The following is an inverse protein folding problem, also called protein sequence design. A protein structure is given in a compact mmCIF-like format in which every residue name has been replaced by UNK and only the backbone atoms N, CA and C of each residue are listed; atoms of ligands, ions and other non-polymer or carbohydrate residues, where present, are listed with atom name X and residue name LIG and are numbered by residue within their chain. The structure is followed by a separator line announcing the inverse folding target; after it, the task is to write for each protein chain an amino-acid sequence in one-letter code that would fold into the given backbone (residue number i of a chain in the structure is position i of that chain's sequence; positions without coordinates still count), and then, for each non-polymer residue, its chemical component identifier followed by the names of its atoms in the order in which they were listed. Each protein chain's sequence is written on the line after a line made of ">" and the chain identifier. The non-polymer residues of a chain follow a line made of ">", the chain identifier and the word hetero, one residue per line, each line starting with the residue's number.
data_IF_387128406281
#
_entry.id   IF_387128406281
#
_cell.length_a   1.000
_cell.length_b   1.000
_cell.length_c   1.000
_cell.angle_alpha   90.00
_cell.angle_beta   90.00
_cell.angle_gamma   90.00
#
_symmetry.space_group_name_H-M   'P 1'
#
loop_
_entity.id
_entity.type
_entity.pdbx_description
1 polymer ?
2 non-polymer ?
3 non-polymer ?
4 non-polymer ?
5 water ?
#
# COMPACT_ATOMS: atom_id res chain seq x y z
N UNK A 11 19.08 -19.09 19.31
CA UNK A 11 19.57 -20.05 18.34
C UNK A 11 18.46 -20.80 17.61
N UNK A 12 17.45 -21.25 18.36
CA UNK A 12 16.32 -21.92 17.72
C UNK A 12 15.64 -21.01 16.70
N UNK A 13 15.46 -19.73 17.05
CA UNK A 13 14.78 -18.82 16.14
C UNK A 13 15.62 -18.61 14.88
N UNK A 14 16.94 -18.42 15.04
CA UNK A 14 17.79 -18.23 13.87
C UNK A 14 17.79 -19.46 12.96
N UNK A 15 17.81 -20.65 13.56
CA UNK A 15 17.76 -21.87 12.76
C UNK A 15 16.47 -21.95 11.96
N UNK A 16 15.35 -21.62 12.61
CA UNK A 16 14.07 -21.64 11.92
C UNK A 16 14.03 -20.60 10.80
N UNK A 17 14.55 -19.40 11.06
CA UNK A 17 14.49 -18.38 10.01
C UNK A 17 15.30 -18.78 8.78
N UNK A 18 16.35 -19.60 8.96
CA UNK A 18 17.11 -20.05 7.80
C UNK A 18 16.28 -20.97 6.91
N UNK A 19 15.17 -21.50 7.40
CA UNK A 19 14.32 -22.40 6.63
C UNK A 19 13.15 -21.67 5.98
N UNK A 20 12.92 -20.41 6.31
CA UNK A 20 11.76 -19.70 5.79
C UNK A 20 12.06 -19.24 4.36
N UNK A 21 11.15 -19.53 3.44
CA UNK A 21 11.35 -19.10 2.07
C UNK A 21 10.48 -17.89 1.75
N UNK A 22 10.83 -17.20 0.67
CA UNK A 22 9.97 -16.10 0.21
C UNK A 22 8.58 -16.64 -0.11
N UNK A 23 8.50 -17.84 -0.69
CA UNK A 23 7.21 -18.44 -1.01
C UNK A 23 6.35 -18.62 0.24
N UNK A 24 6.96 -19.08 1.34
CA UNK A 24 6.20 -19.25 2.58
C UNK A 24 5.71 -17.91 3.11
N UNK A 25 6.56 -16.89 3.06
CA UNK A 25 6.14 -15.56 3.48
C UNK A 25 4.98 -15.06 2.63
N UNK A 26 5.02 -15.34 1.31
CA UNK A 26 3.99 -14.84 0.42
C UNK A 26 2.66 -15.57 0.63
N UNK A 27 2.73 -16.87 0.95
CA UNK A 27 1.53 -17.69 0.92
C UNK A 27 0.97 -17.98 2.30
N UNK A 28 1.80 -17.91 3.35
CA UNK A 28 1.27 -18.22 4.68
C UNK A 28 2.05 -17.40 5.70
N UNK A 29 1.94 -16.06 5.64
CA UNK A 29 2.76 -15.23 6.54
C UNK A 29 2.31 -15.26 8.00
N UNK A 30 1.02 -15.47 8.29
CA UNK A 30 0.57 -15.22 9.66
C UNK A 30 1.26 -16.08 10.70
N UNK A 31 1.51 -17.38 10.47
CA UNK A 31 2.23 -18.17 11.49
C UNK A 31 3.66 -17.74 11.65
N UNK A 32 4.27 -17.23 10.58
CA UNK A 32 5.63 -16.75 10.68
C UNK A 32 5.69 -15.53 11.56
N UNK A 33 4.83 -14.53 11.28
CA UNK A 33 4.83 -13.34 12.11
C UNK A 33 4.39 -13.60 13.53
N UNK A 34 3.49 -14.56 13.76
CA UNK A 34 3.11 -14.90 15.13
C UNK A 34 4.34 -15.35 15.92
N UNK A 35 5.19 -16.19 15.30
CA UNK A 35 6.38 -16.64 16.00
C UNK A 35 7.37 -15.51 16.19
N UNK A 36 7.57 -14.69 15.14
CA UNK A 36 8.49 -13.56 15.28
C UNK A 36 8.06 -12.61 16.40
N UNK A 37 6.76 -12.31 16.50
CA UNK A 37 6.34 -11.39 17.57
C UNK A 37 6.72 -11.91 18.94
N UNK A 38 6.68 -13.24 19.11
CA UNK A 38 7.01 -13.84 20.39
C UNK A 38 8.52 -13.90 20.61
N UNK A 39 9.28 -14.19 19.56
CA UNK A 39 10.67 -14.63 19.69
C UNK A 39 11.71 -13.62 19.23
N UNK A 40 11.38 -12.72 18.31
CA UNK A 40 12.40 -11.87 17.71
C UNK A 40 11.73 -10.68 17.08
N UNK A 41 11.43 -9.63 17.87
CA UNK A 41 10.74 -8.44 17.33
C UNK A 41 11.40 -7.81 16.12
N UNK A 42 12.73 -7.88 16.03
CA UNK A 42 13.45 -7.55 14.81
C UNK A 42 14.30 -8.76 14.47
N UNK A 43 14.24 -9.21 13.21
CA UNK A 43 14.89 -10.47 12.86
C UNK A 43 15.40 -10.39 11.43
N UNK A 44 16.53 -11.04 11.18
CA UNK A 44 17.09 -11.16 9.84
C UNK A 44 16.44 -12.32 9.13
N UNK A 45 15.98 -12.08 7.91
CA UNK A 45 15.33 -13.07 7.06
C UNK A 45 16.31 -13.38 5.93
N UNK A 46 17.09 -14.48 6.01
CA UNK A 46 18.07 -14.72 4.95
C UNK A 46 17.48 -14.77 3.56
N UNK A 47 16.28 -15.35 3.40
CA UNK A 47 15.70 -15.49 2.06
C UNK A 47 15.46 -14.14 1.39
N UNK A 48 15.28 -13.09 2.17
CA UNK A 48 15.04 -11.76 1.65
C UNK A 48 16.22 -10.81 1.83
N UNK A 49 17.33 -11.28 2.41
CA UNK A 49 18.49 -10.45 2.67
C UNK A 49 18.11 -9.14 3.34
N UNK A 50 17.32 -9.21 4.41
CA UNK A 50 16.83 -7.99 5.05
C UNK A 50 16.32 -8.33 6.44
N UNK A 51 16.23 -7.29 7.28
CA UNK A 51 15.57 -7.38 8.57
C UNK A 51 14.07 -7.16 8.40
N UNK A 52 13.30 -7.69 9.36
CA UNK A 52 11.89 -7.35 9.48
C UNK A 52 11.58 -7.09 10.93
N UNK A 53 10.79 -6.04 11.17
CA UNK A 53 10.24 -5.74 12.50
C UNK A 53 8.80 -6.22 12.52
N UNK A 54 8.42 -6.96 13.59
CA UNK A 54 7.14 -7.65 13.60
C UNK A 54 6.21 -7.21 14.73
N UNK A 55 6.71 -6.64 15.82
CA UNK A 55 5.81 -6.22 16.89
C UNK A 55 5.38 -4.79 16.67
N UNK A 56 4.30 -4.41 17.36
CA UNK A 56 3.86 -3.02 17.35
C UNK A 56 4.99 -2.09 17.78
N UNK A 57 5.59 -2.36 18.93
CA UNK A 57 6.64 -1.49 19.48
C UNK A 57 7.84 -1.39 18.54
N UNK A 58 8.28 -2.52 17.99
CA UNK A 58 9.46 -2.45 17.14
C UNK A 58 9.15 -1.63 15.89
N UNK A 59 7.99 -1.87 15.28
CA UNK A 59 7.62 -1.11 14.09
C UNK A 59 7.49 0.36 14.40
N UNK A 60 6.76 0.68 15.47
CA UNK A 60 6.49 2.08 15.76
C UNK A 60 7.78 2.81 16.07
N UNK A 61 8.64 2.20 16.88
CA UNK A 61 9.85 2.88 17.27
C UNK A 61 10.77 3.14 16.08
N UNK A 62 10.97 2.11 15.24
CA UNK A 62 11.85 2.28 14.09
C UNK A 62 11.26 3.28 13.11
N UNK A 63 9.94 3.22 12.90
CA UNK A 63 9.31 4.15 11.98
C UNK A 63 9.47 5.58 12.43
N UNK A 64 9.24 5.83 13.72
CA UNK A 64 9.22 7.20 14.22
C UNK A 64 10.60 7.78 14.45
N UNK A 65 11.60 6.93 14.73
CA UNK A 65 12.91 7.40 15.20
C UNK A 65 13.71 7.95 14.02
N UNK A 66 13.66 9.26 13.83
CA UNK A 66 14.32 9.91 12.72
C UNK A 66 15.79 10.21 13.02
N UNK A 67 16.26 9.85 14.21
CA UNK A 67 17.64 10.05 14.61
C UNK A 67 18.50 8.84 14.27
N UNK A 68 17.96 7.65 14.50
CA UNK A 68 18.72 6.43 14.30
C UNK A 68 18.38 5.71 13.02
N UNK A 69 17.28 6.08 12.38
CA UNK A 69 16.84 5.45 11.15
C UNK A 69 16.44 6.54 10.16
N UNK A 70 16.64 6.25 8.89
CA UNK A 70 16.17 7.06 7.78
C UNK A 70 15.13 6.28 6.98
N UNK A 71 14.45 6.98 6.06
CA UNK A 71 13.46 6.34 5.22
C UNK A 71 14.06 5.15 4.48
N UNK A 72 13.24 4.14 4.26
CA UNK A 72 13.76 2.90 3.73
C UNK A 72 13.92 2.87 2.24
N UNK A 73 14.67 1.88 1.79
CA UNK A 73 14.83 1.53 0.40
C UNK A 73 15.35 0.10 0.37
N UNK A 74 15.60 -0.37 -0.85
CA UNK A 74 16.06 -1.73 -1.07
C UNK A 74 16.53 -1.80 -2.52
N UNK A 75 17.20 -2.88 -2.91
CA UNK A 75 17.55 -2.99 -4.33
C UNK A 75 16.32 -3.08 -5.23
N UNK A 76 15.19 -3.61 -4.74
CA UNK A 76 13.96 -3.62 -5.54
C UNK A 76 13.41 -2.22 -5.66
N UNK A 77 13.41 -1.43 -4.57
CA UNK A 77 12.95 -0.06 -4.71
C UNK A 77 13.75 0.65 -5.79
N UNK A 78 15.08 0.49 -5.74
CA UNK A 78 15.90 1.24 -6.69
C UNK A 78 15.65 0.81 -8.12
N UNK A 79 15.47 -0.49 -8.34
CA UNK A 79 15.23 -1.02 -9.68
C UNK A 79 13.86 -0.63 -10.21
N UNK A 80 12.85 -0.65 -9.35
CA UNK A 80 11.46 -0.51 -9.77
C UNK A 80 11.03 0.96 -9.74
N UNK A 81 11.46 1.68 -8.72
CA UNK A 81 11.02 3.06 -8.51
C UNK A 81 12.08 4.05 -8.94
N UNK A 82 13.34 3.76 -8.70
CA UNK A 82 14.41 4.72 -8.82
C UNK A 82 15.02 5.02 -7.46
N UNK A 83 16.13 5.73 -7.46
CA UNK A 83 16.94 5.82 -6.24
C UNK A 83 16.32 6.76 -5.21
N UNK A 84 16.05 7.99 -5.62
CA UNK A 84 15.66 9.04 -4.66
C UNK A 84 14.15 9.25 -4.58
N UNK A 85 13.47 8.23 -4.09
CA UNK A 85 12.03 8.28 -3.94
C UNK A 85 11.66 8.86 -2.57
N UNK A 86 10.40 9.27 -2.45
CA UNK A 86 9.92 9.94 -1.23
C UNK A 86 10.04 9.07 0.01
N UNK A 87 9.85 7.75 -0.14
CA UNK A 87 9.93 6.86 1.02
C UNK A 87 11.31 6.94 1.67
N UNK A 88 12.35 7.04 0.85
CA UNK A 88 13.71 7.07 1.33
C UNK A 88 14.21 8.43 1.76
N UNK A 89 13.48 9.49 1.39
CA UNK A 89 13.96 10.85 1.56
C UNK A 89 13.85 11.34 3.00
N UNK A 90 14.74 12.27 3.36
CA UNK A 90 14.75 12.91 4.68
C UNK A 90 15.03 14.40 4.52
N UNK A 91 14.83 15.14 5.61
CA UNK A 91 15.24 16.53 5.64
C UNK A 91 14.51 17.38 4.62
N UNK A 92 15.22 18.39 4.13
CA UNK A 92 14.62 19.32 3.18
C UNK A 92 14.14 18.60 1.92
N UNK A 93 14.85 17.56 1.49
CA UNK A 93 14.42 16.83 0.29
C UNK A 93 13.06 16.17 0.52
N UNK A 94 12.89 15.53 1.68
CA UNK A 94 11.62 14.93 2.00
C UNK A 94 10.53 15.98 2.14
N UNK A 95 10.83 17.09 2.81
CA UNK A 95 9.80 18.11 2.94
C UNK A 95 9.42 18.69 1.58
N UNK A 96 10.38 18.80 0.67
CA UNK A 96 10.07 19.29 -0.67
C UNK A 96 9.17 18.31 -1.43
N UNK A 97 9.45 17.00 -1.34
CA UNK A 97 8.60 16.04 -2.02
C UNK A 97 7.22 15.99 -1.40
N UNK A 98 7.13 16.10 -0.06
CA UNK A 98 5.81 16.17 0.57
C UNK A 98 5.04 17.42 0.12
N UNK A 99 5.74 18.53 -0.07
CA UNK A 99 5.06 19.72 -0.60
C UNK A 99 4.50 19.46 -1.99
N UNK A 100 5.19 18.66 -2.80
CA UNK A 100 4.70 18.35 -4.14
C UNK A 100 3.43 17.51 -4.08
N UNK A 101 3.42 16.47 -3.25
CA UNK A 101 2.37 15.46 -3.34
C UNK A 101 1.20 15.66 -2.37
N UNK A 102 1.44 16.30 -1.22
CA UNK A 102 0.44 16.32 -0.15
C UNK A 102 -0.80 17.18 -0.38
N UNK A 103 -0.67 18.41 -0.88
CA UNK A 103 -1.84 19.33 -0.86
C UNK A 103 -3.07 18.77 -1.57
N UNK A 104 -2.95 18.15 -2.77
CA UNK A 104 -4.16 17.65 -3.44
C UNK A 104 -4.85 16.53 -2.68
N UNK A 105 -4.18 15.91 -1.73
CA UNK A 105 -4.71 14.80 -0.96
C UNK A 105 -5.29 15.25 0.38
N UNK A 106 -5.32 16.58 0.65
CA UNK A 106 -5.94 17.05 1.87
C UNK A 106 -7.44 17.23 1.66
N UNK A 107 -8.23 17.05 2.71
CA UNK A 107 -9.69 17.18 2.56
C UNK A 107 -10.15 18.49 1.94
N UNK A 108 -9.51 19.60 2.29
CA UNK A 108 -9.89 20.89 1.70
C UNK A 108 -9.82 20.86 0.17
N UNK A 109 -8.88 20.08 -0.38
CA UNK A 109 -8.73 19.96 -1.82
C UNK A 109 -9.67 18.92 -2.42
N UNK A 110 -9.78 17.75 -1.79
CA UNK A 110 -10.50 16.65 -2.43
C UNK A 110 -11.98 16.58 -2.11
N UNK A 111 -12.46 17.20 -1.03
CA UNK A 111 -13.86 17.01 -0.64
C UNK A 111 -14.84 17.26 -1.79
N UNK A 112 -14.74 18.33 -2.57
CA UNK A 112 -15.71 18.52 -3.66
C UNK A 112 -15.68 17.39 -4.68
N UNK A 113 -14.53 16.77 -4.88
CA UNK A 113 -14.40 15.71 -5.87
C UNK A 113 -15.15 14.44 -5.45
N UNK A 114 -15.44 14.26 -4.17
CA UNK A 114 -16.09 13.04 -3.72
C UNK A 114 -17.42 12.83 -4.42
N UNK A 115 -18.28 13.85 -4.41
CA UNK A 115 -19.55 13.72 -5.11
C UNK A 115 -19.46 14.11 -6.59
N UNK A 116 -18.52 14.98 -6.96
CA UNK A 116 -18.44 15.39 -8.36
C UNK A 116 -17.79 14.34 -9.25
N UNK A 117 -16.90 13.53 -8.68
CA UNK A 117 -16.01 12.68 -9.46
C UNK A 117 -16.01 11.24 -8.96
N UNK A 118 -15.76 11.05 -7.66
CA UNK A 118 -15.58 9.71 -7.12
C UNK A 118 -16.89 8.91 -7.23
N UNK A 119 -17.98 9.44 -6.69
CA UNK A 119 -19.23 8.68 -6.77
C UNK A 119 -19.67 8.38 -8.19
N UNK A 120 -19.61 9.32 -9.14
CA UNK A 120 -19.95 8.96 -10.53
C UNK A 120 -19.07 7.86 -11.08
N UNK A 121 -17.78 7.88 -10.77
CA UNK A 121 -16.88 6.81 -11.22
C UNK A 121 -17.32 5.48 -10.63
N UNK A 122 -17.58 5.45 -9.33
CA UNK A 122 -18.01 4.22 -8.68
C UNK A 122 -19.28 3.71 -9.35
N UNK A 123 -20.24 4.60 -9.60
CA UNK A 123 -21.51 4.17 -10.17
C UNK A 123 -21.36 3.61 -11.59
N UNK A 124 -20.37 4.09 -12.36
CA UNK A 124 -20.16 3.50 -13.68
C UNK A 124 -19.79 2.02 -13.57
N UNK A 125 -18.88 1.69 -12.65
CA UNK A 125 -18.50 0.30 -12.47
C UNK A 125 -19.60 -0.51 -11.79
N UNK A 126 -20.37 0.12 -10.91
CA UNK A 126 -21.51 -0.56 -10.28
C UNK A 126 -22.51 -1.01 -11.34
N UNK A 127 -22.82 -0.12 -12.27
CA UNK A 127 -23.80 -0.46 -13.30
C UNK A 127 -23.27 -1.55 -14.23
N UNK A 128 -21.95 -1.59 -14.47
CA UNK A 128 -21.38 -2.67 -15.28
C UNK A 128 -21.56 -4.03 -14.62
N UNK A 129 -21.30 -4.14 -13.31
CA UNK A 129 -21.41 -5.44 -12.67
C UNK A 129 -22.87 -5.83 -12.46
N UNK A 130 -23.76 -4.85 -12.27
CA UNK A 130 -25.17 -5.16 -12.17
C UNK A 130 -25.63 -5.93 -13.40
N UNK A 131 -25.15 -5.54 -14.58
CA UNK A 131 -25.51 -6.24 -15.80
C UNK A 131 -24.95 -7.65 -15.90
N UNK A 132 -23.85 -7.94 -15.21
CA UNK A 132 -23.30 -9.29 -15.22
C UNK A 132 -24.09 -10.25 -14.33
N UNK A 133 -24.75 -9.75 -13.28
CA UNK A 133 -25.44 -10.60 -12.33
C UNK A 133 -24.54 -11.32 -11.35
N UNK A 134 -23.22 -11.11 -11.41
CA UNK A 134 -22.20 -11.63 -10.51
C UNK A 134 -20.95 -10.81 -10.83
N UNK A 135 -19.88 -10.99 -10.06
CA UNK A 135 -18.67 -10.23 -10.38
C UNK A 135 -17.44 -10.84 -9.76
N UNK A 136 -16.30 -10.53 -10.39
CA UNK A 136 -14.98 -10.70 -9.78
C UNK A 136 -14.58 -9.30 -9.32
N UNK A 137 -14.76 -9.01 -8.03
CA UNK A 137 -14.72 -7.62 -7.60
C UNK A 137 -13.39 -6.94 -7.78
N UNK A 138 -12.27 -7.67 -7.80
CA UNK A 138 -10.99 -6.99 -8.04
C UNK A 138 -10.94 -6.37 -9.43
N UNK A 139 -10.99 -7.19 -10.47
CA UNK A 139 -10.88 -6.68 -11.82
C UNK A 139 -12.09 -5.86 -12.24
N UNK A 140 -13.29 -6.21 -11.74
CA UNK A 140 -14.52 -5.63 -12.28
C UNK A 140 -14.96 -4.38 -11.53
N UNK A 141 -14.43 -4.12 -10.33
CA UNK A 141 -15.03 -3.09 -9.49
C UNK A 141 -13.98 -2.33 -8.68
N UNK A 142 -13.34 -2.99 -7.71
CA UNK A 142 -12.43 -2.28 -6.82
C UNK A 142 -11.21 -1.72 -7.55
N UNK A 143 -10.51 -2.53 -8.36
CA UNK A 143 -9.31 -1.99 -9.02
C UNK A 143 -9.64 -0.88 -9.99
N UNK A 144 -10.62 -1.03 -10.90
CA UNK A 144 -10.97 0.13 -11.75
C UNK A 144 -11.33 1.37 -10.98
N UNK A 145 -12.11 1.23 -9.90
CA UNK A 145 -12.47 2.39 -9.10
C UNK A 145 -11.22 3.03 -8.51
N UNK A 146 -10.34 2.22 -7.93
CA UNK A 146 -9.16 2.74 -7.28
C UNK A 146 -8.26 3.45 -8.29
N UNK A 147 -7.98 2.81 -9.43
CA UNK A 147 -7.05 3.43 -10.35
C UNK A 147 -7.62 4.67 -10.99
N UNK A 148 -8.93 4.69 -11.25
CA UNK A 148 -9.53 5.87 -11.85
C UNK A 148 -9.60 7.02 -10.84
N UNK A 149 -10.09 6.73 -9.63
CA UNK A 149 -10.27 7.79 -8.65
C UNK A 149 -8.96 8.38 -8.19
N UNK A 150 -7.91 7.55 -8.08
CA UNK A 150 -6.59 8.05 -7.71
C UNK A 150 -5.85 8.57 -8.94
N UNK A 151 -5.85 7.80 -10.03
CA UNK A 151 -5.18 8.26 -11.25
C UNK A 151 -5.66 9.62 -11.70
N UNK A 152 -6.96 9.89 -11.55
CA UNK A 152 -7.53 11.15 -12.01
C UNK A 152 -7.07 12.32 -11.17
N UNK A 153 -6.58 12.07 -9.96
CA UNK A 153 -6.11 13.15 -9.11
C UNK A 153 -4.59 13.28 -9.08
N UNK A 154 -3.85 12.40 -9.77
CA UNK A 154 -2.40 12.47 -9.82
C UNK A 154 -1.86 12.74 -11.22
N UNK A 155 -2.71 13.17 -12.16
CA UNK A 155 -2.25 13.57 -13.49
C UNK A 155 -2.42 12.54 -14.57
N UNK A 156 -2.99 11.39 -14.26
CA UNK A 156 -3.13 10.29 -15.21
C UNK A 156 -4.55 10.18 -15.74
N UNK A 157 -5.21 11.33 -15.90
CA UNK A 157 -6.57 11.37 -16.43
C UNK A 157 -6.66 10.74 -17.82
N UNK A 158 -5.59 10.78 -18.61
CA UNK A 158 -5.66 10.29 -19.97
C UNK A 158 -5.16 8.87 -20.13
N UNK A 159 -4.89 8.17 -19.03
CA UNK A 159 -4.43 6.79 -19.08
C UNK A 159 -5.61 5.90 -18.71
N UNK A 160 -5.89 4.91 -19.56
CA UNK A 160 -7.04 4.03 -19.37
C UNK A 160 -6.83 3.13 -18.15
N UNK A 161 -7.94 2.60 -17.63
CA UNK A 161 -7.87 1.83 -16.40
C UNK A 161 -7.10 0.53 -16.57
N UNK A 162 -7.19 -0.12 -17.73
CA UNK A 162 -6.44 -1.35 -17.98
C UNK A 162 -4.94 -1.10 -17.85
N UNK A 163 -4.46 -0.02 -18.48
CA UNK A 163 -3.05 0.34 -18.39
C UNK A 163 -2.65 0.65 -16.96
N UNK A 164 -3.45 1.44 -16.24
CA UNK A 164 -3.09 1.77 -14.87
C UNK A 164 -3.02 0.52 -14.00
N UNK A 165 -3.97 -0.41 -14.19
CA UNK A 165 -3.91 -1.65 -13.44
C UNK A 165 -2.67 -2.46 -13.82
N UNK A 166 -2.37 -2.55 -15.11
CA UNK A 166 -1.17 -3.28 -15.49
C UNK A 166 0.06 -2.67 -14.82
N UNK A 167 0.15 -1.33 -14.82
CA UNK A 167 1.29 -0.67 -14.22
C UNK A 167 1.43 -1.01 -12.74
N UNK A 168 0.34 -0.85 -11.94
CA UNK A 168 0.53 -1.09 -10.51
C UNK A 168 0.87 -2.54 -10.24
N UNK A 169 0.23 -3.46 -10.98
CA UNK A 169 0.54 -4.86 -10.75
C UNK A 169 2.00 -5.15 -11.07
N UNK A 170 2.51 -4.59 -12.17
CA UNK A 170 3.90 -4.83 -12.55
C UNK A 170 4.88 -4.26 -11.52
N UNK A 171 4.65 -3.01 -11.08
CA UNK A 171 5.53 -2.41 -10.09
C UNK A 171 5.47 -3.19 -8.79
N UNK A 172 4.28 -3.57 -8.36
CA UNK A 172 4.14 -4.31 -7.11
C UNK A 172 4.84 -5.65 -7.20
N UNK A 173 4.73 -6.33 -8.34
CA UNK A 173 5.46 -7.58 -8.54
C UNK A 173 6.96 -7.37 -8.44
N UNK A 174 7.45 -6.26 -8.99
CA UNK A 174 8.86 -5.96 -8.87
C UNK A 174 9.32 -5.78 -7.44
N UNK A 175 8.57 -5.01 -6.64
CA UNK A 175 8.96 -4.83 -5.25
C UNK A 175 8.97 -6.18 -4.53
N UNK A 176 8.00 -7.04 -4.84
CA UNK A 176 7.90 -8.33 -4.15
C UNK A 176 8.99 -9.30 -4.56
N UNK A 177 9.74 -8.99 -5.64
CA UNK A 177 10.74 -9.92 -6.17
C UNK A 177 12.02 -9.79 -5.36
N UNK A 178 11.94 -10.25 -4.10
CA UNK A 178 12.98 -9.99 -3.12
C UNK A 178 13.86 -11.20 -2.81
N UNK A 179 13.68 -12.32 -3.52
CA UNK A 179 14.51 -13.48 -3.21
C UNK A 179 15.95 -13.15 -3.56
N UNK A 180 16.83 -13.26 -2.56
CA UNK A 180 18.23 -12.96 -2.72
C UNK A 180 19.08 -14.02 -2.04
N UNK A 181 20.30 -14.19 -2.54
CA UNK A 181 21.22 -15.14 -1.92
C UNK A 181 21.93 -14.49 -0.73
N UNK A 182 22.87 -15.23 -0.13
CA UNK A 182 23.56 -14.74 1.06
C UNK A 182 24.38 -13.49 0.77
N UNK A 183 24.77 -13.30 -0.49
CA UNK A 183 25.54 -12.13 -0.90
C UNK A 183 24.66 -10.96 -1.32
N UNK A 184 23.34 -11.11 -1.26
CA UNK A 184 22.46 -10.03 -1.65
C UNK A 184 22.16 -9.96 -3.13
N UNK A 185 22.48 -10.99 -3.90
CA UNK A 185 22.22 -10.98 -5.32
C UNK A 185 20.83 -11.55 -5.59
N UNK A 186 20.10 -10.92 -6.52
CA UNK A 186 18.79 -11.42 -6.89
C UNK A 186 18.88 -12.82 -7.46
N UNK A 187 17.98 -13.70 -7.03
CA UNK A 187 17.98 -15.01 -7.66
C UNK A 187 16.98 -15.11 -8.80
N UNK A 188 16.06 -14.15 -8.95
CA UNK A 188 15.10 -14.12 -10.06
C UNK A 188 15.08 -12.76 -10.72
N UNK A 189 16.19 -12.32 -11.29
CA UNK A 189 16.16 -11.01 -11.95
C UNK A 189 15.10 -10.92 -13.07
N UNK A 190 14.73 -12.02 -13.71
CA UNK A 190 13.68 -11.97 -14.71
C UNK A 190 12.33 -11.49 -14.19
N UNK A 191 12.10 -11.57 -12.88
CA UNK A 191 10.86 -11.09 -12.30
C UNK A 191 10.67 -9.59 -12.38
N UNK A 192 11.72 -8.84 -12.77
CA UNK A 192 11.59 -7.41 -12.96
C UNK A 192 11.12 -7.01 -14.35
N UNK A 193 11.01 -7.95 -15.29
CA UNK A 193 10.65 -7.53 -16.64
C UNK A 193 9.34 -6.78 -16.72
N UNK A 194 8.27 -7.18 -16.03
CA UNK A 194 7.05 -6.36 -16.08
C UNK A 194 7.27 -4.94 -15.55
N UNK A 195 7.98 -4.77 -14.44
CA UNK A 195 8.24 -3.44 -13.91
C UNK A 195 9.11 -2.62 -14.84
N UNK A 196 10.09 -3.24 -15.48
CA UNK A 196 10.94 -2.49 -16.42
C UNK A 196 10.11 -1.93 -17.56
N UNK A 197 9.20 -2.73 -18.09
CA UNK A 197 8.38 -2.25 -19.19
C UNK A 197 7.37 -1.21 -18.69
N UNK A 198 6.76 -1.43 -17.53
CA UNK A 198 5.83 -0.44 -17.00
C UNK A 198 6.55 0.89 -16.79
N UNK A 199 7.77 0.85 -16.25
CA UNK A 199 8.53 2.07 -16.03
C UNK A 199 8.76 2.84 -17.31
N UNK A 200 9.13 2.14 -18.38
CA UNK A 200 9.34 2.81 -19.66
C UNK A 200 8.06 3.45 -20.15
N UNK A 201 6.92 2.78 -20.00
CA UNK A 201 5.65 3.36 -20.42
C UNK A 201 5.27 4.55 -19.56
N UNK A 202 5.48 4.43 -18.26
CA UNK A 202 5.16 5.54 -17.35
C UNK A 202 5.98 6.77 -17.73
N UNK A 203 7.27 6.58 -17.99
CA UNK A 203 8.10 7.71 -18.36
C UNK A 203 7.65 8.31 -19.69
N UNK A 204 7.27 7.46 -20.65
CA UNK A 204 6.84 7.96 -21.95
C UNK A 204 5.56 8.80 -21.83
N UNK A 205 4.69 8.48 -20.88
CA UNK A 205 3.49 9.29 -20.64
C UNK A 205 3.84 10.57 -19.89
N UNK A 206 4.66 10.45 -18.85
CA UNK A 206 4.87 11.60 -17.96
C UNK A 206 5.87 12.59 -18.51
N UNK A 207 6.89 12.15 -19.22
CA UNK A 207 7.93 13.09 -19.64
C UNK A 207 7.40 14.22 -20.49
N UNK A 208 6.56 13.98 -21.51
CA UNK A 208 6.05 15.13 -22.29
C UNK A 208 5.14 16.03 -21.48
N UNK A 209 4.35 15.48 -20.57
CA UNK A 209 3.54 16.32 -19.69
C UNK A 209 4.41 17.19 -18.80
N UNK A 210 5.47 16.62 -18.23
CA UNK A 210 6.36 17.39 -17.38
C UNK A 210 7.04 18.49 -18.16
N UNK A 211 7.54 18.17 -19.37
CA UNK A 211 8.21 19.18 -20.18
C UNK A 211 7.27 20.34 -20.49
N UNK A 212 6.03 20.03 -20.87
CA UNK A 212 5.08 21.09 -21.21
C UNK A 212 4.76 21.94 -19.99
N UNK A 213 4.39 21.30 -18.87
CA UNK A 213 3.92 22.00 -17.69
C UNK A 213 5.04 22.70 -16.93
N UNK A 214 6.29 22.26 -17.11
CA UNK A 214 7.42 22.96 -16.52
C UNK A 214 7.51 24.38 -17.05
N UNK A 215 7.38 24.52 -18.36
CA UNK A 215 7.51 25.81 -19.00
C UNK A 215 6.21 26.61 -19.00
N UNK A 216 5.06 25.94 -19.06
CA UNK A 216 3.75 26.59 -19.12
C UNK A 216 2.82 25.92 -18.13
N UNK A 217 2.88 26.32 -16.86
CA UNK A 217 2.04 25.68 -15.85
C UNK A 217 0.57 25.94 -16.13
N UNK A 218 -0.27 24.97 -15.79
CA UNK A 218 -1.70 25.08 -16.00
C UNK A 218 -2.56 24.80 -14.78
N UNK A 219 -1.99 24.47 -13.64
CA UNK A 219 -2.80 24.23 -12.47
C UNK A 219 -3.35 22.82 -12.34
N UNK A 220 -3.05 21.94 -13.30
CA UNK A 220 -3.39 20.53 -13.17
C UNK A 220 -2.50 19.89 -12.10
N UNK A 221 -2.78 18.61 -11.80
CA UNK A 221 -2.10 17.95 -10.70
C UNK A 221 -0.59 17.93 -10.91
N UNK A 222 -0.14 17.56 -12.11
CA UNK A 222 1.30 17.49 -12.34
C UNK A 222 1.93 18.87 -12.32
N UNK A 223 1.17 19.90 -12.72
CA UNK A 223 1.68 21.26 -12.63
C UNK A 223 2.00 21.62 -11.17
N UNK A 224 1.11 21.24 -10.24
CA UNK A 224 1.39 21.46 -8.83
C UNK A 224 2.63 20.68 -8.38
N UNK A 225 2.77 19.43 -8.84
CA UNK A 225 3.96 18.67 -8.45
C UNK A 225 5.23 19.39 -8.89
N UNK A 226 5.19 20.06 -10.05
CA UNK A 226 6.39 20.73 -10.54
C UNK A 226 6.64 22.07 -9.86
N UNK A 227 5.58 22.79 -9.51
CA UNK A 227 5.71 24.20 -9.16
C UNK A 227 5.38 24.55 -7.72
N UNK A 228 4.62 23.72 -7.00
CA UNK A 228 4.17 24.14 -5.69
C UNK A 228 5.32 24.17 -4.72
N UNK A 229 5.48 25.29 -4.00
CA UNK A 229 6.54 25.40 -3.02
C UNK A 229 7.91 25.57 -3.61
N UNK A 230 8.01 26.03 -4.86
CA UNK A 230 9.28 26.27 -5.51
C UNK A 230 9.39 27.72 -5.92
N UNK A 231 10.60 28.27 -5.95
CA UNK A 231 10.79 29.61 -6.53
C UNK A 231 10.39 29.59 -7.99
N UNK A 232 9.87 30.73 -8.46
CA UNK A 232 9.70 30.90 -9.90
C UNK A 232 11.06 30.69 -10.56
N UNK A 233 11.08 29.91 -11.63
CA UNK A 233 12.33 29.63 -12.30
C UNK A 233 13.10 28.45 -11.75
N UNK A 234 12.65 27.81 -10.67
CA UNK A 234 13.29 26.60 -10.16
C UNK A 234 12.25 25.51 -9.92
N UNK A 235 11.51 25.09 -10.96
CA UNK A 235 10.58 23.98 -10.78
C UNK A 235 11.33 22.68 -10.51
N UNK A 236 10.58 21.72 -9.97
CA UNK A 236 11.14 20.38 -9.84
C UNK A 236 11.35 19.81 -11.24
N UNK A 237 12.35 18.95 -11.37
CA UNK A 237 12.63 18.29 -12.64
C UNK A 237 11.97 16.92 -12.68
N UNK A 238 11.92 16.36 -13.89
CA UNK A 238 11.35 15.03 -14.04
C UNK A 238 12.03 14.05 -13.11
N UNK A 239 13.37 14.03 -13.07
CA UNK A 239 13.99 13.01 -12.24
C UNK A 239 13.82 13.27 -10.76
N UNK A 240 13.63 14.53 -10.33
CA UNK A 240 13.35 14.76 -8.92
C UNK A 240 12.03 14.15 -8.51
N UNK A 241 11.05 14.09 -9.43
CA UNK A 241 9.72 13.59 -9.12
C UNK A 241 9.50 12.14 -9.48
N UNK A 242 10.14 11.63 -10.54
CA UNK A 242 9.69 10.37 -11.12
C UNK A 242 9.71 9.20 -10.14
N UNK A 243 10.75 9.01 -9.33
CA UNK A 243 10.69 7.86 -8.41
C UNK A 243 9.52 7.94 -7.45
N UNK A 244 9.19 9.16 -6.99
CA UNK A 244 8.05 9.35 -6.11
C UNK A 244 6.73 9.17 -6.84
N UNK A 245 6.65 9.62 -8.09
CA UNK A 245 5.44 9.34 -8.86
C UNK A 245 5.24 7.85 -9.04
N UNK A 246 6.33 7.08 -9.21
CA UNK A 246 6.20 5.62 -9.29
C UNK A 246 5.76 5.01 -7.95
N UNK A 247 6.23 5.57 -6.82
CA UNK A 247 5.70 5.15 -5.51
C UNK A 247 4.18 5.25 -5.51
N UNK A 248 3.66 6.36 -6.02
CA UNK A 248 2.21 6.60 -6.01
C UNK A 248 1.49 5.74 -7.04
N UNK A 249 2.08 5.58 -8.23
CA UNK A 249 1.47 4.71 -9.22
C UNK A 249 1.35 3.27 -8.72
N UNK A 250 2.31 2.81 -7.93
CA UNK A 250 2.22 1.48 -7.32
C UNK A 250 1.18 1.53 -6.21
N UNK A 251 1.47 2.23 -5.12
CA UNK A 251 0.67 2.10 -3.91
C UNK A 251 -0.58 2.95 -3.91
N UNK A 252 -0.52 4.16 -4.47
CA UNK A 252 -1.75 4.95 -4.59
C UNK A 252 -2.83 4.22 -5.37
N UNK A 253 -2.43 3.48 -6.41
CA UNK A 253 -3.40 2.78 -7.24
C UNK A 253 -3.77 1.42 -6.66
N UNK A 254 -2.83 0.71 -6.05
CA UNK A 254 -3.08 -0.65 -5.54
C UNK A 254 -3.80 -0.62 -4.21
N UNK A 255 -3.35 0.23 -3.29
CA UNK A 255 -3.80 0.05 -1.90
C UNK A 255 -5.29 0.28 -1.68
N UNK A 256 -5.92 1.29 -2.29
CA UNK A 256 -7.36 1.49 -2.00
C UNK A 256 -8.20 0.29 -2.40
N UNK A 257 -7.86 -0.35 -3.52
CA UNK A 257 -8.61 -1.53 -3.92
C UNK A 257 -8.43 -2.65 -2.93
N UNK A 258 -7.21 -2.79 -2.39
CA UNK A 258 -6.98 -3.78 -1.34
C UNK A 258 -7.70 -3.43 -0.04
N UNK A 259 -7.76 -2.15 0.34
CA UNK A 259 -8.54 -1.81 1.53
C UNK A 259 -9.99 -2.23 1.35
N UNK A 260 -10.56 -1.95 0.18
CA UNK A 260 -11.94 -2.34 -0.07
C UNK A 260 -12.10 -3.85 0.04
N UNK A 261 -11.18 -4.58 -0.60
CA UNK A 261 -11.32 -6.03 -0.67
C UNK A 261 -11.09 -6.67 0.70
N UNK A 262 -10.12 -6.16 1.46
CA UNK A 262 -9.86 -6.67 2.79
C UNK A 262 -11.06 -6.43 3.69
N UNK A 263 -11.67 -5.26 3.58
CA UNK A 263 -12.81 -4.94 4.42
C UNK A 263 -14.00 -5.80 4.04
N UNK A 264 -14.25 -5.95 2.73
CA UNK A 264 -15.31 -6.83 2.27
C UNK A 264 -15.10 -8.25 2.81
N UNK A 265 -13.89 -8.80 2.60
CA UNK A 265 -13.61 -10.18 3.00
C UNK A 265 -13.73 -10.32 4.51
N UNK A 266 -13.18 -9.37 5.25
CA UNK A 266 -13.33 -9.45 6.70
C UNK A 266 -14.79 -9.45 7.12
N UNK A 267 -15.61 -8.59 6.53
CA UNK A 267 -17.03 -8.58 6.87
C UNK A 267 -17.67 -9.93 6.59
N UNK A 268 -17.28 -10.61 5.50
CA UNK A 268 -17.91 -11.90 5.22
C UNK A 268 -17.62 -12.93 6.32
N UNK A 269 -16.52 -12.77 7.06
CA UNK A 269 -16.24 -13.70 8.16
C UNK A 269 -17.13 -13.46 9.37
N UNK A 270 -17.88 -12.35 9.40
CA UNK A 270 -18.71 -11.97 10.53
C UNK A 270 -20.11 -11.68 9.99
N UNK A 271 -20.89 -12.71 9.69
CA UNK A 271 -22.18 -12.47 9.00
C UNK A 271 -23.09 -11.47 9.66
N UNK A 272 -23.17 -11.46 10.99
CA UNK A 272 -24.04 -10.49 11.65
C UNK A 272 -23.56 -9.07 11.42
N UNK A 273 -22.24 -8.88 11.36
CA UNK A 273 -21.66 -7.55 11.13
C UNK A 273 -21.82 -7.15 9.68
N UNK A 274 -21.64 -8.08 8.74
CA UNK A 274 -21.91 -7.77 7.35
C UNK A 274 -23.35 -7.31 7.17
N UNK A 275 -24.29 -8.06 7.75
CA UNK A 275 -25.69 -7.66 7.64
C UNK A 275 -25.92 -6.24 8.17
N UNK A 276 -25.37 -5.92 9.35
CA UNK A 276 -25.50 -4.58 9.92
C UNK A 276 -24.97 -3.51 8.98
N UNK A 277 -23.82 -3.76 8.36
CA UNK A 277 -23.21 -2.78 7.48
C UNK A 277 -24.06 -2.58 6.24
N UNK A 278 -24.61 -3.66 5.66
CA UNK A 278 -25.46 -3.48 4.48
C UNK A 278 -26.68 -2.64 4.79
N UNK A 279 -27.17 -2.68 6.06
CA UNK A 279 -28.35 -1.93 6.46
C UNK A 279 -28.05 -0.52 6.93
N UNK A 280 -26.78 -0.21 7.21
CA UNK A 280 -26.43 1.09 7.77
C UNK A 280 -25.04 1.48 7.26
N UNK A 281 -25.03 2.24 6.16
CA UNK A 281 -23.78 2.66 5.56
C UNK A 281 -22.93 3.53 6.49
N UNK A 282 -23.52 4.13 7.53
CA UNK A 282 -22.68 4.93 8.44
C UNK A 282 -21.71 4.09 9.25
N UNK A 283 -21.84 2.75 9.22
CA UNK A 283 -20.85 1.88 9.84
C UNK A 283 -19.64 1.64 8.97
N UNK A 284 -19.66 2.08 7.72
CA UNK A 284 -18.55 1.79 6.81
C UNK A 284 -17.21 2.38 7.24
N UNK A 285 -17.12 3.61 7.75
CA UNK A 285 -15.80 4.07 8.19
C UNK A 285 -15.17 3.17 9.23
N UNK A 286 -15.96 2.74 10.21
CA UNK A 286 -15.46 1.82 11.23
C UNK A 286 -15.04 0.48 10.61
N UNK A 287 -15.85 -0.05 9.70
CA UNK A 287 -15.50 -1.30 9.02
C UNK A 287 -14.20 -1.18 8.26
N UNK A 288 -14.02 -0.06 7.57
CA UNK A 288 -12.82 0.16 6.75
C UNK A 288 -11.57 0.30 7.60
N UNK A 289 -11.68 0.94 8.76
CA UNK A 289 -10.56 1.02 9.67
C UNK A 289 -10.17 -0.36 10.17
N UNK A 290 -11.16 -1.20 10.52
CA UNK A 290 -10.87 -2.55 10.95
C UNK A 290 -10.32 -3.39 9.82
N UNK A 291 -10.76 -3.15 8.57
CA UNK A 291 -10.18 -3.86 7.44
C UNK A 291 -8.70 -3.61 7.31
N UNK A 292 -8.28 -2.34 7.44
CA UNK A 292 -6.86 -2.00 7.40
C UNK A 292 -6.08 -2.72 8.48
N UNK A 293 -6.63 -2.78 9.70
CA UNK A 293 -5.91 -3.46 10.79
C UNK A 293 -5.85 -4.97 10.54
N UNK A 294 -6.97 -5.54 10.09
CA UNK A 294 -7.09 -7.00 9.96
C UNK A 294 -6.27 -7.56 8.81
N UNK A 295 -6.10 -6.83 7.72
CA UNK A 295 -5.28 -7.36 6.61
C UNK A 295 -4.62 -6.13 5.97
N UNK A 296 -3.52 -5.67 6.57
CA UNK A 296 -2.97 -4.36 6.20
C UNK A 296 -2.46 -4.43 4.77
N UNK A 297 -2.93 -3.58 3.86
CA UNK A 297 -2.49 -3.72 2.45
C UNK A 297 -0.99 -3.58 2.29
N UNK A 298 -0.38 -2.59 2.93
CA UNK A 298 1.07 -2.43 2.93
C UNK A 298 1.53 -3.18 4.16
N UNK A 299 1.61 -4.50 4.00
CA UNK A 299 1.76 -5.40 5.13
C UNK A 299 3.16 -5.30 5.70
N UNK A 300 4.19 -5.40 4.84
CA UNK A 300 5.56 -5.23 5.30
C UNK A 300 6.41 -4.42 4.34
N UNK A 301 5.81 -3.77 3.32
CA UNK A 301 6.63 -3.05 2.33
C UNK A 301 7.11 -1.68 2.80
N UNK A 302 6.62 -1.18 3.93
CA UNK A 302 7.25 -0.03 4.55
C UNK A 302 8.63 -0.45 5.05
N UNK A 303 9.56 0.50 5.15
CA UNK A 303 10.92 0.13 5.55
C UNK A 303 11.65 1.36 6.03
N UNK A 304 12.73 1.12 6.76
CA UNK A 304 13.70 2.13 7.17
C UNK A 304 15.09 1.54 6.97
N UNK A 305 16.11 2.42 6.98
CA UNK A 305 17.52 2.03 6.98
C UNK A 305 18.17 2.58 8.25
N UNK A 306 19.06 1.83 8.89
CA UNK A 306 19.77 2.38 10.05
C UNK A 306 20.74 3.47 9.63
N UNK A 307 20.85 4.50 10.47
CA UNK A 307 21.83 5.56 10.27
C UNK A 307 23.12 5.30 11.04
N UNK A 308 23.12 4.33 11.94
CA UNK A 308 24.31 3.91 12.68
C UNK A 308 24.12 2.43 12.97
N UNK A 309 25.18 1.78 13.41
CA UNK A 309 25.02 0.45 13.98
C UNK A 309 24.12 0.56 15.20
N UNK A 310 23.08 -0.27 15.26
CA UNK A 310 22.10 -0.19 16.33
C UNK A 310 21.56 -1.59 16.62
N UNK A 311 21.47 -1.91 17.90
CA UNK A 311 21.10 -3.26 18.33
C UNK A 311 19.71 -3.24 18.99
N UNK A 312 18.83 -4.13 18.51
CA UNK A 312 17.53 -4.38 19.11
C UNK A 312 17.42 -5.89 19.32
N UNK A 313 17.62 -6.30 20.57
CA UNK A 313 17.60 -7.72 20.87
C UNK A 313 18.83 -8.39 20.28
N UNK A 314 18.59 -9.48 19.58
CA UNK A 314 19.65 -10.16 18.87
C UNK A 314 19.98 -9.53 17.53
N UNK A 315 19.25 -8.48 17.14
CA UNK A 315 19.41 -7.88 15.82
C UNK A 315 20.37 -6.71 15.93
N UNK A 316 21.56 -6.85 15.35
CA UNK A 316 22.48 -5.72 15.26
C UNK A 316 22.43 -5.24 13.82
N UNK A 317 21.72 -4.16 13.60
CA UNK A 317 21.46 -3.63 12.26
C UNK A 317 22.56 -2.63 11.92
N UNK A 318 22.93 -2.56 10.64
CA UNK A 318 24.00 -1.67 10.20
C UNK A 318 23.51 -0.80 9.06
N UNK A 319 24.16 0.36 8.84
CA UNK A 319 23.74 1.25 7.74
C UNK A 319 23.72 0.51 6.40
N UNK A 320 22.76 0.88 5.54
CA UNK A 320 22.62 0.30 4.24
C UNK A 320 21.70 -0.90 4.18
N UNK A 321 21.41 -1.51 5.33
CA UNK A 321 20.56 -2.70 5.35
C UNK A 321 19.09 -2.32 5.42
N UNK A 322 18.26 -3.03 4.65
CA UNK A 322 16.82 -2.78 4.69
C UNK A 322 16.21 -3.34 5.98
N UNK A 323 15.42 -2.52 6.66
CA UNK A 323 14.59 -2.97 7.79
C UNK A 323 13.13 -2.81 7.35
N UNK A 324 12.51 -3.91 6.93
CA UNK A 324 11.09 -3.89 6.60
C UNK A 324 10.29 -3.74 7.88
N UNK A 325 9.22 -2.96 7.83
CA UNK A 325 8.34 -2.78 8.99
C UNK A 325 7.04 -3.51 8.69
N UNK A 326 6.84 -4.66 9.36
CA UNK A 326 5.60 -5.39 9.12
C UNK A 326 4.48 -4.78 9.97
N UNK A 327 3.98 -3.63 9.50
CA UNK A 327 2.79 -3.02 10.10
C UNK A 327 1.62 -3.99 10.09
N UNK A 328 1.53 -4.89 9.12
CA UNK A 328 0.48 -5.89 9.14
C UNK A 328 0.59 -6.85 10.31
N UNK A 329 1.82 -7.23 10.67
CA UNK A 329 2.05 -8.01 11.88
C UNK A 329 1.81 -7.19 13.13
N UNK A 330 2.29 -5.94 13.15
CA UNK A 330 2.03 -5.05 14.29
C UNK A 330 0.54 -4.93 14.57
N UNK A 331 -0.25 -4.82 13.51
CA UNK A 331 -1.69 -4.69 13.59
C UNK A 331 -2.36 -5.98 14.00
N UNK A 332 -1.59 -7.07 14.00
CA UNK A 332 -2.01 -8.40 14.44
C UNK A 332 -1.33 -8.80 15.75
N UNK A 333 -0.80 -7.84 16.49
CA UNK A 333 -0.01 -8.14 17.68
C UNK A 333 -0.93 -8.36 18.87
N UNK A 334 -0.87 -9.57 19.43
CA UNK A 334 -1.69 -9.97 20.56
C UNK A 334 -1.48 -9.10 21.80
N UNK A 335 -0.33 -8.40 21.91
CA UNK A 335 -0.10 -7.52 23.06
C UNK A 335 -0.90 -6.21 22.96
N UNK A 336 -1.40 -5.87 21.79
CA UNK A 336 -2.08 -4.63 21.54
C UNK A 336 -3.57 -4.84 21.26
N UNK A 337 -3.93 -5.95 20.62
CA UNK A 337 -5.30 -6.22 20.23
C UNK A 337 -5.73 -7.56 20.76
N UNK A 338 -6.97 -7.66 21.20
CA UNK A 338 -7.52 -8.93 21.64
C UNK A 338 -7.98 -9.75 20.44
N UNK A 339 -7.51 -10.98 20.33
CA UNK A 339 -7.81 -11.85 19.20
C UNK A 339 -7.63 -11.09 17.88
N UNK A 340 -6.40 -10.68 17.57
CA UNK A 340 -6.18 -9.80 16.42
C UNK A 340 -6.46 -10.48 15.09
N UNK A 341 -6.51 -11.80 15.08
CA UNK A 341 -6.76 -12.50 13.84
C UNK A 341 -8.22 -12.42 13.41
N UNK A 342 -9.11 -11.95 14.31
CA UNK A 342 -10.55 -11.85 14.05
C UNK A 342 -10.85 -10.45 13.53
N UNK A 343 -11.68 -10.38 12.48
CA UNK A 343 -12.22 -9.10 12.04
C UNK A 343 -13.36 -8.75 12.99
N UNK A 344 -13.36 -7.54 13.55
CA UNK A 344 -14.42 -7.14 14.47
C UNK A 344 -14.78 -5.68 14.22
N UNK A 345 -15.95 -5.48 13.59
CA UNK A 345 -16.48 -4.15 13.35
C UNK A 345 -16.55 -3.33 14.63
N UNK A 346 -16.80 -3.97 15.77
CA UNK A 346 -16.94 -3.24 17.02
C UNK A 346 -15.70 -3.30 17.90
N UNK A 347 -14.54 -3.55 17.30
CA UNK A 347 -13.31 -3.63 18.08
C UNK A 347 -13.09 -2.33 18.85
N UNK A 348 -12.61 -2.45 20.08
CA UNK A 348 -12.29 -1.29 20.89
C UNK A 348 -11.35 -0.35 20.15
N UNK A 349 -11.62 0.96 20.25
CA UNK A 349 -10.86 1.95 19.50
C UNK A 349 -9.39 1.93 19.90
N UNK A 350 -8.51 1.85 18.91
CA UNK A 350 -7.08 1.93 19.12
C UNK A 350 -6.48 2.30 17.79
N UNK A 351 -5.38 3.05 17.75
CA UNK A 351 -4.72 3.31 16.47
C UNK A 351 -4.27 2.02 15.79
N UNK A 352 -4.08 2.11 14.47
CA UNK A 352 -3.41 1.06 13.73
C UNK A 352 -2.23 1.67 13.00
N UNK A 353 -1.36 0.81 12.48
CA UNK A 353 -0.16 1.22 11.75
C UNK A 353 -0.29 1.04 10.25
N UNK A 354 -1.51 0.81 9.72
CA UNK A 354 -1.61 0.52 8.28
C UNK A 354 -1.22 1.70 7.39
N UNK A 355 -1.26 2.93 7.89
CA UNK A 355 -0.76 4.10 7.19
C UNK A 355 0.62 4.53 7.67
N UNK A 356 1.27 3.72 8.50
CA UNK A 356 2.51 4.15 9.12
C UNK A 356 2.31 5.18 10.20
N UNK A 357 3.40 5.91 10.50
CA UNK A 357 3.47 6.80 11.65
C UNK A 357 4.64 7.74 11.45
N UNK A 358 4.59 8.90 12.10
CA UNK A 358 5.73 9.81 12.09
C UNK A 358 5.81 10.61 10.80
N UNK A 359 7.02 11.06 10.49
CA UNK A 359 7.22 11.96 9.37
C UNK A 359 6.88 11.32 8.01
N UNK A 360 6.92 9.99 7.90
CA UNK A 360 6.58 9.31 6.65
C UNK A 360 5.14 8.81 6.59
N UNK A 361 4.27 9.24 7.52
CA UNK A 361 2.87 8.83 7.50
C UNK A 361 2.27 9.03 6.13
N UNK A 362 1.56 8.02 5.64
CA UNK A 362 0.96 8.04 4.30
C UNK A 362 0.32 9.37 3.93
N UNK A 363 0.76 9.95 2.81
CA UNK A 363 0.17 11.18 2.30
C UNK A 363 -1.27 11.02 1.88
N UNK A 364 -1.67 9.79 1.53
CA UNK A 364 -3.01 9.47 1.08
C UNK A 364 -3.96 9.06 2.18
N UNK A 365 -3.58 9.23 3.45
CA UNK A 365 -4.32 8.59 4.54
C UNK A 365 -5.71 9.18 4.74
N UNK A 366 -5.95 10.43 4.32
CA UNK A 366 -7.29 10.98 4.39
C UNK A 366 -8.13 10.67 3.15
N UNK A 367 -7.50 10.67 1.96
CA UNK A 367 -8.27 10.46 0.72
C UNK A 367 -8.67 9.00 0.53
N UNK A 368 -7.75 8.06 0.77
CA UNK A 368 -8.04 6.66 0.46
C UNK A 368 -9.28 6.15 1.17
N UNK A 369 -9.48 6.41 2.48
CA UNK A 369 -10.70 5.89 3.14
C UNK A 369 -11.98 6.48 2.57
N UNK A 370 -11.93 7.65 1.93
CA UNK A 370 -13.13 8.21 1.32
C UNK A 370 -13.48 7.52 0.01
N UNK A 371 -12.49 7.23 -0.83
CA UNK A 371 -12.73 6.44 -2.04
C UNK A 371 -13.34 5.09 -1.66
N UNK A 372 -12.74 4.44 -0.65
CA UNK A 372 -13.21 3.12 -0.24
C UNK A 372 -14.63 3.18 0.32
N UNK A 373 -14.91 4.21 1.13
CA UNK A 373 -16.25 4.37 1.68
C UNK A 373 -17.28 4.43 0.57
N UNK A 374 -17.04 5.25 -0.45
CA UNK A 374 -18.03 5.39 -1.51
C UNK A 374 -18.17 4.11 -2.32
N UNK A 375 -17.05 3.43 -2.58
CA UNK A 375 -17.11 2.17 -3.32
C UNK A 375 -17.98 1.16 -2.59
N UNK A 376 -17.79 1.03 -1.27
CA UNK A 376 -18.57 0.03 -0.52
C UNK A 376 -20.02 0.47 -0.29
N UNK A 377 -20.24 1.78 -0.08
CA UNK A 377 -21.60 2.30 0.05
C UNK A 377 -22.44 1.87 -1.15
N UNK A 378 -21.92 2.12 -2.35
CA UNK A 378 -22.70 1.81 -3.55
C UNK A 378 -22.89 0.31 -3.72
N UNK A 379 -21.85 -0.46 -3.46
CA UNK A 379 -21.93 -1.91 -3.64
C UNK A 379 -22.95 -2.53 -2.70
N UNK A 380 -22.89 -2.21 -1.42
CA UNK A 380 -23.78 -2.84 -0.44
C UNK A 380 -25.21 -2.33 -0.56
N UNK A 381 -25.39 -1.07 -0.98
CA UNK A 381 -26.74 -0.58 -1.19
C UNK A 381 -27.39 -1.29 -2.37
N UNK A 382 -26.62 -1.57 -3.43
CA UNK A 382 -27.19 -2.19 -4.61
C UNK A 382 -27.43 -3.67 -4.39
N UNK A 383 -26.53 -4.35 -3.68
CA UNK A 383 -26.52 -5.81 -3.56
C UNK A 383 -26.41 -6.20 -2.08
N UNK A 384 -27.45 -5.95 -1.29
CA UNK A 384 -27.36 -6.30 0.13
C UNK A 384 -27.26 -7.80 0.39
N UNK A 385 -27.63 -8.64 -0.58
CA UNK A 385 -27.50 -10.09 -0.46
C UNK A 385 -26.14 -10.60 -0.92
N UNK A 386 -25.17 -9.71 -1.17
CA UNK A 386 -23.91 -10.14 -1.74
C UNK A 386 -23.21 -11.15 -0.83
N UNK A 387 -22.54 -12.12 -1.45
CA UNK A 387 -21.85 -13.18 -0.75
C UNK A 387 -20.70 -13.66 -1.61
N UNK A 388 -19.75 -14.32 -0.96
CA UNK A 388 -18.67 -14.94 -1.71
C UNK A 388 -19.22 -16.04 -2.61
N UNK A 389 -18.64 -16.16 -3.80
CA UNK A 389 -19.00 -17.24 -4.72
C UNK A 389 -18.26 -18.51 -4.29
N UNK A 390 -18.99 -19.56 -3.87
CA UNK A 390 -18.31 -20.77 -3.39
C UNK A 390 -17.61 -21.55 -4.48
N UNK A 391 -17.88 -21.24 -5.75
CA UNK A 391 -17.18 -21.91 -6.84
C UNK A 391 -15.72 -21.51 -6.95
N UNK A 392 -15.33 -20.40 -6.35
CA UNK A 392 -13.98 -19.84 -6.51
C UNK A 392 -13.39 -19.53 -5.15
N UNK A 393 -12.19 -20.03 -4.89
CA UNK A 393 -11.49 -19.61 -3.68
C UNK A 393 -11.11 -18.14 -3.80
N UNK A 394 -10.92 -17.51 -2.65
CA UNK A 394 -10.40 -16.14 -2.57
C UNK A 394 -8.92 -16.27 -2.26
N UNK A 395 -8.03 -16.14 -3.25
CA UNK A 395 -6.60 -16.27 -2.98
C UNK A 395 -6.12 -14.96 -2.37
N UNK A 396 -5.53 -15.04 -1.19
CA UNK A 396 -4.90 -13.90 -0.53
C UNK A 396 -3.40 -14.14 -0.62
N UNK A 397 -2.64 -13.13 -1.01
CA UNK A 397 -1.24 -13.33 -1.32
C UNK A 397 -0.41 -12.13 -0.88
N UNK A 398 0.79 -12.41 -0.42
CA UNK A 398 1.81 -11.41 -0.22
C UNK A 398 2.15 -11.19 1.24
N UNK A 399 3.42 -10.81 1.49
CA UNK A 399 3.86 -10.31 2.78
C UNK A 399 4.38 -8.88 2.72
N UNK A 400 4.84 -8.42 1.57
CA UNK A 400 5.23 -7.02 1.39
C UNK A 400 3.97 -6.19 1.15
N UNK A 401 3.33 -6.36 -0.01
CA UNK A 401 1.96 -5.95 -0.25
C UNK A 401 1.10 -7.19 -0.12
N UNK A 402 0.02 -7.11 0.67
CA UNK A 402 -0.86 -8.25 0.89
C UNK A 402 -2.28 -7.87 0.55
N UNK A 403 -2.97 -8.75 -0.17
CA UNK A 403 -4.40 -8.57 -0.37
C UNK A 403 -4.98 -9.69 -1.19
N UNK A 404 -6.31 -9.68 -1.31
CA UNK A 404 -6.98 -10.63 -2.20
C UNK A 404 -6.58 -10.38 -3.64
N UNK A 405 -6.25 -11.48 -4.35
CA UNK A 405 -5.95 -11.39 -5.78
C UNK A 405 -7.19 -11.41 -6.64
N UNK A 406 -8.30 -11.89 -6.09
CA UNK A 406 -9.50 -12.21 -6.83
C UNK A 406 -10.60 -12.36 -5.79
N UNK A 407 -11.80 -11.89 -6.13
CA UNK A 407 -12.86 -11.82 -5.14
C UNK A 407 -14.20 -12.00 -5.88
N UNK A 408 -14.49 -13.25 -6.24
CA UNK A 408 -15.72 -13.59 -6.94
C UNK A 408 -16.88 -13.59 -5.96
N UNK A 409 -17.96 -12.94 -6.36
CA UNK A 409 -19.14 -12.79 -5.52
C UNK A 409 -20.39 -13.11 -6.32
N UNK A 410 -21.46 -13.40 -5.57
CA UNK A 410 -22.80 -13.64 -6.08
C UNK A 410 -23.75 -12.75 -5.31
N UNK A 411 -24.91 -12.54 -5.91
CA UNK A 411 -25.99 -11.90 -5.20
C UNK A 411 -27.30 -12.40 -5.80
N UNK A 412 -28.36 -12.21 -5.03
CA UNK A 412 -29.65 -12.74 -5.44
C UNK A 412 -30.45 -11.63 -6.11
X LIG B 1 3.33 6.02 2.19
X LIG B 1 -0.19 2.83 3.16
X LIG B 1 -3.01 4.91 -0.17
X LIG B 1 0.52 8.05 -1.16
X LIG B 1 2.64 4.98 2.74
X LIG B 1 3.13 4.09 3.79
X LIG B 1 2.13 3.22 4.05
X LIG B 1 1.01 3.53 3.19
X LIG B 1 2.16 2.08 5.08
X LIG B 1 4.52 4.12 4.42
X LIG B 1 4.46 4.71 5.81
X LIG B 1 5.75 4.50 6.57
X LIG B 1 5.71 4.69 7.82
X LIG B 1 6.80 4.13 5.98
X LIG B 1 -1.24 3.09 2.33
X LIG B 1 -2.53 2.45 2.39
X LIG B 1 -3.32 3.05 1.49
X LIG B 1 -2.53 4.05 0.81
X LIG B 1 -2.88 1.32 3.36
X LIG B 1 -4.79 2.76 1.14
X LIG B 1 -5.71 2.40 2.03
X LIG B 1 -2.31 5.96 -0.74
X LIG B 1 -2.79 6.87 -1.76
X LIG B 1 -1.81 7.73 -2.04
X LIG B 1 -0.68 7.38 -1.20
X LIG B 1 -4.19 6.73 -2.36
X LIG B 1 -1.75 8.87 -3.05
X LIG B 1 -2.63 9.12 -3.99
X LIG B 1 1.58 7.81 -0.33
X LIG B 1 2.83 8.54 -0.29
X LIG B 1 3.60 7.97 0.65
X LIG B 1 2.85 6.88 1.21
X LIG B 1 3.20 9.75 -1.16
X LIG B 1 5.01 8.39 1.09
X LIG B 1 4.96 9.25 2.38
X LIG B 1 6.34 9.55 2.93
X LIG B 1 6.54 10.65 3.48
X LIG B 1 7.24 8.68 2.81
X LIG B 1 1.35 4.60 2.40
X LIG B 1 -1.26 4.08 1.36
X LIG B 1 -1.01 6.32 -0.39
X LIG B 1 1.63 6.80 0.60
X LIG B 1 0.06 5.61 1.19
X LIG C 1 2.35 4.44 -1.37
X LIG C 1 5.35 1.68 1.91
X LIG C 1 5.14 1.81 0.42
X LIG C 1 4.15 2.62 -0.12
X LIG C 1 4.04 2.73 -1.50
X LIG C 1 4.93 2.08 -2.34
X LIG C 1 5.91 1.30 -1.80
X LIG C 1 6.03 1.14 -0.44
X LIG C 1 7.94 0.11 -2.20
X LIG C 1 6.77 0.68 -2.71
X LIG C 1 4.84 2.25 -3.73
X LIG C 1 3.07 3.51 -2.16
X LIG D 1 -20.84 -12.65 13.28
X LIG D 1 -21.82 -13.25 12.80
X LIG D 1 -20.74 -11.42 13.12
X LIG D 1 -19.96 -13.30 13.92
X LIG E 1 0.89 25.16 -10.64
X LIG E 1 -0.08 24.35 -10.66
X LIG E 1 1.70 25.16 -11.58
X LIG E 1 1.02 25.99 -9.70
X LIG F 1 2.61 -8.65 -13.43
X LIG F 1 1.63 -8.04 -12.91
X LIG F 1 2.75 -9.90 -13.28
X LIG F 1 3.45 -8.00 -14.09
#
# INVERSE_FOLDING_TARGET
>A
GAMTTKHTTAGDTQEWLATVTVEQLENDPYPIFERLRREAPVAWIPAAHAWVASTWEACRTIADDATNFRGGTSPMHERVLGTDHILGAEGETHQDLRAAVDPPLKPRAFRPLLEEQVRPTVRRYLEAIRGQGKAELMADYFEPISVRCVGDVIGLTDVDSDTLRRWFHALARGIANTAMDAEGRFTNPGGFAPADEAGAEIREVLEPLVAKLSAEPDGSALSHYLHHGRPHGDPRTLEQLLPSLKVIILGGLQEPGHQCAATFLGLTTRPEQLKRVTEDATLLPRALTEGLRWMSPVFSASSRLPLREITMGEATMRPGQTVWLSYGSANRDEAVFDRPDVFDLDRATHPHLAFGTGRHLCSGSAYAPQVARIALEELFTAFPSIRLDPAHEVPVWGWLFRGPQRLDVLWD
>B hetero
1 HEM CHA CHB CHC CHD C1A C2A C3A C4A CMA CAA CBA CGA O1A O2A C1B C2B C3B C4B CMB CAB CBB C1C C2C C3C C4C CMC CAC CBC C1D C2D C3D C4D CMD CAD CBD CGD O1D O2D NA NB NC ND FE
>C hetero
1 UB9 C12 C01 C02 C03 C04 C05 C06 C07 C09 O08 O10 O11
>D hetero
1 NO3 N O1 O2 O3
>E hetero
1 NO3 N O1 O2 O3
>F hetero
1 NO3 N O1 O2 O3
#
